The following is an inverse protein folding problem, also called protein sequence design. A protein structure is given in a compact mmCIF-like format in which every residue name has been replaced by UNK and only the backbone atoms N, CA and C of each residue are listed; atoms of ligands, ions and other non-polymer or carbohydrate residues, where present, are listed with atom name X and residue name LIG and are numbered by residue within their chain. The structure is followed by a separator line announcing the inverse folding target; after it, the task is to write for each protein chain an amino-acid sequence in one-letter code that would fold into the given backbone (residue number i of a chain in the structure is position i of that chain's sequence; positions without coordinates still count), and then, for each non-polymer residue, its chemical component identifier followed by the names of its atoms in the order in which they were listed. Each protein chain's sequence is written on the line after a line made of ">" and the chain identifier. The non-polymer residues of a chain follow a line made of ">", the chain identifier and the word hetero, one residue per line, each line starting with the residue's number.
data_IF_098068887635
#
_entry.id   IF_098068887635
#
_cell.length_a   1.000
_cell.length_b   1.000
_cell.length_c   1.000
_cell.angle_alpha   90.00
_cell.angle_beta   90.00
_cell.angle_gamma   90.00
#
_symmetry.space_group_name_H-M   'P 1'
#
loop_
_entity.id
_entity.type
_entity.pdbx_description
1 polymer ?
#
# COMPACT_ATOMS: atom_id res chain seq x y z
N UNK A 1 -17.90 -8.58 11.24
CA UNK A 1 -16.75 -7.64 10.89
C UNK A 1 -16.45 -6.15 11.56
N UNK A 2 -18.18 -5.54 11.14
CA UNK A 2 -18.23 -3.84 11.85
C UNK A 2 -17.52 -4.25 13.40
N UNK A 3 -17.93 -5.27 14.15
CA UNK A 3 -17.29 -5.75 15.52
C UNK A 3 -15.83 -5.77 15.58
N UNK A 4 -15.24 -6.76 15.27
CA UNK A 4 -14.03 -6.62 14.79
C UNK A 4 -13.10 -4.52 14.28
N UNK A 5 -14.14 -4.70 13.84
CA UNK A 5 -13.20 -3.01 13.18
C UNK A 5 -13.07 -1.83 14.21
N UNK A 6 -14.76 -2.03 15.06
CA UNK A 6 -15.09 -1.16 15.70
C UNK A 6 -13.93 -1.19 17.57
N UNK A 7 -13.26 -2.60 17.42
CA UNK A 7 -12.45 -3.37 18.75
C UNK A 7 -11.05 -2.75 18.30
N UNK A 8 -10.62 -2.73 17.05
CA UNK A 8 -8.82 -2.36 15.98
C UNK A 8 -9.33 -0.89 16.07
N UNK A 9 -10.07 -0.50 15.83
CA UNK A 9 -9.61 0.76 14.53
C UNK A 9 -11.10 2.22 15.25
N UNK A 10 -10.58 3.28 14.50
CA UNK A 10 -11.18 4.26 14.97
C UNK A 10 -11.68 4.52 12.99
N UNK A 11 -12.91 4.64 13.08
CA UNK A 11 -13.15 4.28 10.94
C UNK A 11 -12.87 5.51 10.81
N UNK A 12 -12.25 5.84 9.28
CA UNK A 12 -12.18 6.56 8.82
C UNK A 12 -12.81 6.26 7.39
N UNK A 13 -14.35 6.71 7.22
CA UNK A 13 -15.06 6.61 5.86
C UNK A 13 -14.20 6.92 4.46
N UNK A 14 -14.19 5.57 3.70
CA UNK A 14 -13.87 6.11 2.39
C UNK A 14 -15.07 6.88 1.28
N UNK A 15 -14.29 7.21 0.29
CA UNK A 15 -15.69 7.32 -0.64
C UNK A 15 -15.97 6.70 -1.63
N UNK A 16 -15.88 5.47 -1.18
CA UNK A 16 -16.63 4.42 -1.61
C UNK A 16 -16.98 3.60 -0.74
N UNK A 17 -17.17 3.72 0.72
CA UNK A 17 -17.77 3.29 1.28
C UNK A 17 -19.26 3.17 2.01
N UNK A 18 -20.00 2.23 2.07
CA UNK A 18 -21.52 2.72 2.90
C UNK A 18 -21.12 3.66 4.01
N UNK A 19 -22.66 4.20 4.65
CA UNK A 19 -23.01 4.88 5.61
C UNK A 19 -22.45 3.90 7.08
N UNK A 20 -22.00 2.49 7.21
CA UNK A 20 -21.58 2.00 8.27
C UNK A 20 -19.51 1.76 8.10
N UNK A 21 -19.30 2.66 7.11
CA UNK A 21 -17.85 2.79 6.91
C UNK A 21 -17.09 1.70 6.23
N UNK A 22 -17.94 0.77 5.41
CA UNK A 22 -17.24 -0.18 5.31
C UNK A 22 -17.47 -0.48 3.62
N UNK A 23 -16.31 -0.87 2.80
CA UNK A 23 -16.31 -1.04 1.50
C UNK A 23 -16.40 -2.16 1.10
N UNK A 24 -17.41 -2.33 0.30
CA UNK A 24 -17.70 -3.80 -0.83
C UNK A 24 -16.85 -3.41 -1.77
N UNK A 25 -16.31 -4.60 -1.60
CA UNK A 25 -14.86 -4.87 -2.86
C UNK A 25 -15.55 -6.25 -3.52
N UNK A 26 -16.13 -5.74 -4.67
CA UNK A 26 -16.34 -6.42 -5.69
C UNK A 26 -16.47 -5.97 -6.96
N UNK A 27 -16.20 -6.65 -8.04
CA UNK A 27 -15.85 -6.10 -9.48
C UNK A 27 -17.38 -5.85 -9.70
N UNK A 28 -17.51 -4.79 -10.41
CA UNK A 28 -18.59 -3.95 -10.92
C UNK A 28 -19.18 -4.29 -12.03
N UNK A 29 -18.16 -4.82 -12.85
CA UNK A 29 -18.32 -5.38 -14.35
C UNK A 29 -18.42 -3.95 -15.51
N UNK A 30 -17.72 -3.26 -14.67
CA UNK A 30 -17.76 -1.92 -15.55
C UNK A 30 -16.54 -2.04 -16.95
N UNK A 31 -16.55 -2.42 -18.12
CA UNK A 31 -15.16 -2.88 -19.25
C UNK A 31 -13.99 -1.29 -18.87
N UNK A 32 -14.87 -0.25 -19.19
CA UNK A 32 -13.80 0.99 -18.58
C UNK A 32 -13.73 1.35 -17.57
N UNK A 33 -12.92 0.92 -16.43
CA UNK A 33 -12.97 1.43 -15.19
C UNK A 33 -12.12 2.72 -15.47
N UNK A 34 -12.64 3.84 -14.43
CA UNK A 34 -11.25 5.19 -14.74
C UNK A 34 -10.39 4.50 -13.75
N UNK A 35 -9.49 5.02 -13.52
CA UNK A 35 -8.42 5.44 -12.75
C UNK A 35 -8.52 5.29 -11.81
N UNK A 36 -7.67 4.43 -10.77
CA UNK A 36 -7.91 3.91 -9.29
C UNK A 36 -8.88 3.54 -8.93
N UNK A 37 -10.12 3.20 -9.90
CA UNK A 37 -10.99 2.06 -9.19
C UNK A 37 -10.61 0.34 -9.48
N UNK A 38 -9.31 0.49 -9.83
CA UNK A 38 -9.19 -1.47 -10.12
C UNK A 38 -9.37 -2.58 -8.91
N UNK A 39 -9.50 -1.37 -7.90
CA UNK A 39 -9.81 -2.37 -6.62
C UNK A 39 -11.53 -3.24 -6.84
N UNK A 40 -12.16 -2.67 -7.69
CA UNK A 40 -13.37 -3.01 -8.10
C UNK A 40 -13.55 -3.89 -9.24
N UNK A 41 -12.31 -4.19 -10.12
CA UNK A 41 -12.29 -4.91 -11.25
C UNK A 41 -11.62 -6.72 -10.99
N UNK A 42 -11.88 -7.54 -11.86
CA UNK A 42 -11.35 -8.61 -11.79
C UNK A 42 -9.90 -8.87 -12.40
N UNK A 43 -8.89 -7.19 -12.67
CA UNK A 43 -7.75 -7.82 -12.80
C UNK A 43 -6.54 -7.78 -11.88
N UNK A 44 -5.64 -8.25 -12.11
CA UNK A 44 -4.98 -8.44 -11.21
C UNK A 44 -4.27 -6.98 -10.70
N UNK A 45 -4.03 -6.88 -9.69
CA UNK A 45 -3.61 -5.29 -8.74
C UNK A 45 -2.28 -5.41 -7.92
N UNK A 46 -1.22 -4.71 -8.74
CA UNK A 46 -0.34 -4.68 -8.60
C UNK A 46 -0.32 -3.96 -6.66
N UNK A 47 0.91 -4.53 -5.91
CA UNK A 47 0.69 -4.18 -4.61
C UNK A 47 1.00 -2.66 -4.37
N UNK A 48 0.13 -2.29 -3.53
CA UNK A 48 0.29 -0.63 -3.12
C UNK A 48 0.08 0.14 -1.65
N UNK A 49 -0.19 1.06 -1.24
CA UNK A 49 -0.69 1.78 -0.38
C UNK A 49 -1.90 1.95 -0.75
N UNK A 50 -2.45 1.35 0.69
CA UNK A 50 -4.04 2.04 0.65
C UNK A 50 -4.27 3.83 0.53
N UNK A 51 -5.13 4.14 -0.25
CA UNK A 51 -5.33 5.83 -0.54
C UNK A 51 -4.06 6.42 -0.64
N UNK A 52 -2.41 5.75 -1.11
CA UNK A 52 -1.32 6.47 -1.40
C UNK A 52 -1.11 7.81 -1.73
N UNK A 53 -2.63 8.08 -2.28
CA UNK A 53 -2.70 9.56 -3.09
C UNK A 53 -3.14 10.79 -2.25
N UNK A 54 -3.55 10.18 -0.75
CA UNK A 54 -4.03 11.59 -0.11
C UNK A 54 -2.53 11.55 0.89
N UNK A 55 -2.54 13.45 1.36
CA UNK A 55 -1.71 14.06 2.44
C UNK A 55 -1.84 12.75 3.60
N UNK A 56 -2.54 12.23 4.19
CA UNK A 56 -3.02 11.07 5.25
C UNK A 56 -3.41 10.14 5.22
N UNK A 57 -2.66 8.69 4.40
CA UNK A 57 -3.22 7.82 4.47
C UNK A 57 -3.63 7.00 5.40
N UNK A 58 -4.80 6.12 5.36
CA UNK A 58 -5.44 5.24 6.88
C UNK A 58 -4.04 4.84 7.27
N UNK A 59 -4.32 4.56 8.64
CA UNK A 59 -2.94 4.03 9.17
C UNK A 59 -3.12 1.81 9.41
N UNK A 60 -4.34 1.83 9.70
CA UNK A 60 -4.82 0.11 9.36
C UNK A 60 -6.16 0.52 8.39
N UNK A 61 -5.62 -1.10 7.66
CA UNK A 61 -6.70 -1.41 6.71
C UNK A 61 -6.68 -2.65 7.03
N UNK A 62 -8.08 -3.08 7.73
CA UNK A 62 -8.76 -4.25 7.87
C UNK A 62 -9.60 -4.97 6.55
N UNK A 63 -9.12 -6.54 5.59
CA UNK A 63 -9.75 -7.12 5.24
C UNK A 63 -10.51 -8.38 5.37
N UNK A 64 -11.50 -8.39 4.64
CA UNK A 64 -11.89 -9.64 5.13
C UNK A 64 -12.76 -10.16 3.74
N UNK A 65 -12.46 -11.71 3.60
CA UNK A 65 -13.20 -12.28 2.20
C UNK A 65 -14.29 -12.59 2.60
N UNK A 66 -15.88 -12.32 1.95
CA UNK A 66 -17.00 -12.67 2.40
C UNK A 66 -17.28 -13.76 1.26
N UNK A 67 -16.64 -13.88 0.25
CA UNK A 67 -17.14 -14.73 -0.71
C UNK A 67 -15.98 -14.61 -2.19
N UNK A 68 -15.20 -16.00 -1.75
CA UNK A 68 -13.79 -16.64 -2.71
C UNK A 68 -13.68 -16.32 -3.98
N UNK A 69 -13.24 -15.88 -4.72
CA UNK A 69 -13.37 -15.70 -6.12
C UNK A 69 -13.03 -17.68 -6.55
N UNK A 70 -14.05 -17.90 -7.83
CA UNK A 70 -13.99 -19.18 -8.46
C UNK A 70 -12.62 -19.97 -8.47
N UNK A 71 -11.98 -19.03 -9.15
CA UNK A 71 -10.30 -19.14 -9.36
C UNK A 71 -9.79 -17.70 -9.78
N UNK A 72 -8.70 -18.02 -9.24
CA UNK A 72 -7.17 -16.91 -8.78
C UNK A 72 -7.77 -15.72 -7.47
N UNK A 73 -7.78 -14.45 -7.41
CA UNK A 73 -7.88 -13.88 -6.82
C UNK A 73 -6.98 -13.67 -5.12
N UNK A 74 -6.77 -14.49 -5.30
CA UNK A 74 -5.35 -13.87 -4.21
C UNK A 74 -4.60 -12.79 -3.67
N UNK A 75 -4.51 -12.55 -2.44
CA UNK A 75 -4.23 -11.33 -1.68
C UNK A 75 -2.60 -11.83 -1.71
N UNK A 76 -2.12 -10.73 -2.08
CA UNK A 76 -0.67 -10.28 -2.24
C UNK A 76 -0.01 -9.21 -1.12
N UNK A 77 0.81 -9.66 -0.41
CA UNK A 77 1.24 -8.57 0.51
C UNK A 77 2.78 -8.51 0.02
N UNK A 78 3.44 -7.89 1.20
CA UNK A 78 4.98 -7.30 0.39
C UNK A 78 5.04 -7.19 2.00
N UNK A 79 6.40 -6.95 2.78
CA UNK A 79 6.54 -6.77 3.94
C UNK A 79 7.66 -5.17 3.72
N UNK A 80 7.61 -4.44 3.46
CA UNK A 80 8.01 -2.74 3.22
C UNK A 80 9.55 -2.86 3.94
N UNK A 81 9.34 -3.71 5.11
CA UNK A 81 10.96 -3.64 6.13
C UNK A 81 11.56 -4.82 5.61
N UNK A 82 11.48 -6.02 4.88
CA UNK A 82 11.86 -6.45 3.86
C UNK A 82 12.82 -5.81 2.51
N UNK A 83 11.40 -5.31 2.02
CA UNK A 83 12.20 -4.70 0.73
C UNK A 83 12.92 -3.86 0.58
N UNK A 84 12.50 -2.97 1.48
CA UNK A 84 13.58 -1.46 1.97
C UNK A 84 15.17 -2.06 2.30
N UNK A 85 14.98 -3.43 3.30
CA UNK A 85 16.75 -4.12 3.61
C UNK A 85 16.90 -4.76 2.24
N UNK A 86 16.58 -5.53 1.25
CA UNK A 86 16.83 -5.88 0.15
C UNK A 86 17.43 -4.83 -0.92
N UNK A 87 16.29 -3.72 -0.73
CA UNK A 87 16.63 -2.75 -1.89
C UNK A 87 18.03 -1.83 -1.39
N UNK A 88 18.12 -1.81 -0.01
CA UNK A 88 19.45 -0.54 0.63
C UNK A 88 20.54 -1.31 0.35
N UNK A 89 20.36 -3.12 0.21
CA UNK A 89 21.56 -3.89 0.42
C UNK A 89 22.19 -4.21 -0.90
N UNK A 90 21.12 -4.40 -2.08
CA UNK A 90 21.26 -4.62 -3.32
C UNK A 90 21.82 -3.02 -3.85
N UNK A 91 21.21 -2.25 -3.85
CA UNK A 91 20.91 -0.79 -4.50
C UNK A 91 20.83 0.38 -3.43
N UNK A 92 22.17 0.58 -2.96
CA UNK A 92 21.66 1.75 -1.95
C UNK A 92 21.68 3.30 -2.64
N UNK A 93 22.00 3.47 -3.28
CA UNK A 93 21.73 4.36 -5.21
C UNK A 93 20.26 4.84 -4.72
N UNK A 94 19.44 3.33 -5.21
CA UNK A 94 18.12 3.46 -5.54
C UNK A 94 17.15 3.57 -3.99
N UNK A 95 17.59 2.93 -2.74
CA UNK A 95 16.96 3.44 -1.81
C UNK A 95 17.02 5.33 -1.20
N UNK A 96 18.55 5.73 -1.83
CA UNK A 96 18.47 7.38 -1.76
C UNK A 96 17.77 7.96 -2.38
N UNK A 97 17.62 7.73 -3.49
CA UNK A 97 16.44 8.71 -4.86
C UNK A 97 14.98 7.78 -4.35
N UNK A 98 14.88 6.91 -3.76
CA UNK A 98 13.26 6.59 -3.52
C UNK A 98 13.04 7.55 -2.00
N UNK A 99 13.54 7.52 -1.14
CA UNK A 99 13.67 8.24 -0.06
C UNK A 99 13.47 9.76 0.05
N UNK A 100 13.92 10.65 -1.48
CA UNK A 100 13.71 12.14 -1.53
C UNK A 100 12.36 12.26 -1.79
N UNK A 101 11.99 13.80 -0.79
CA UNK A 101 10.81 13.73 -0.71
C UNK A 101 9.53 14.05 -1.47
N UNK A 102 10.43 14.32 -2.96
CA UNK A 102 9.75 14.38 -4.10
C UNK A 102 10.16 13.27 -5.33
N UNK A 103 10.29 12.07 -4.80
CA UNK A 103 10.26 10.75 -5.42
C UNK A 103 9.30 10.42 -6.17
N UNK A 104 8.31 10.89 -5.94
CA UNK A 104 6.71 10.85 -6.69
C UNK A 104 5.42 11.58 -6.35
N UNK A 105 4.83 11.67 -7.35
CA UNK A 105 3.61 12.65 -6.73
C UNK A 105 2.73 11.45 -7.25
N UNK A 106 2.09 11.40 -5.80
CA UNK A 106 1.04 10.06 -5.70
C UNK A 106 -0.30 10.86 -6.07
N UNK A 107 -1.15 10.03 -6.94
CA UNK A 107 -2.02 10.75 -6.80
C UNK A 107 -3.10 11.81 -8.25
N UNK A 108 -3.90 12.34 -8.64
CA UNK A 108 -4.22 12.87 -9.78
C UNK A 108 -3.85 14.16 -10.06
N UNK A 109 -4.74 14.99 -10.03
CA UNK A 109 -4.56 16.41 -9.75
C UNK A 109 -4.35 17.09 -8.75
N UNK A 110 -5.08 16.46 -7.52
CA UNK A 110 -4.66 16.89 -5.76
C UNK A 110 -3.35 15.78 -5.18
N UNK A 111 -2.45 15.26 -5.90
CA UNK A 111 -1.88 14.31 -5.78
C UNK A 111 -0.67 14.64 -4.33
N UNK A 112 -0.10 13.73 -3.76
CA UNK A 112 0.76 14.24 -2.95
C UNK A 112 1.96 14.06 -3.37
N UNK A 113 2.64 14.91 -3.24
CA UNK A 113 4.74 14.71 -3.23
C UNK A 113 5.58 13.88 -1.86
N UNK A 114 5.53 13.00 -2.31
CA UNK A 114 5.80 11.62 -1.08
C UNK A 114 7.44 11.36 -1.61
N UNK A 115 8.15 10.61 -0.62
CA UNK A 115 8.96 9.57 -1.07
C UNK A 115 8.40 8.36 -1.06
N UNK A 116 9.04 7.31 -1.67
CA UNK A 116 8.67 6.25 -1.55
C UNK A 116 8.98 5.45 0.26
N UNK A 117 9.95 5.78 0.60
CA UNK A 117 10.79 5.49 2.01
C UNK A 117 10.50 6.97 2.75
N UNK A 118 9.80 7.38 3.79
CA UNK A 118 9.79 8.32 4.60
C UNK A 118 10.24 7.94 5.75
N UNK A 119 11.35 8.50 6.11
CA UNK A 119 12.07 8.59 7.15
C UNK A 119 11.41 9.34 8.66
N UNK A 120 11.36 8.56 9.94
CA UNK A 120 10.70 9.45 10.57
C UNK A 120 11.89 9.80 11.75
N UNK A 121 11.82 10.85 12.46
CA UNK A 121 12.95 11.27 13.47
C UNK A 121 14.00 9.93 14.67
N UNK A 122 12.39 8.99 14.63
CA UNK A 122 13.50 8.19 15.78
C UNK A 122 13.91 6.83 14.55
N UNK A 123 14.82 7.08 13.42
CA UNK A 123 14.69 6.14 12.45
C UNK A 123 13.76 5.02 11.89
N UNK A 124 12.76 5.29 12.43
CA UNK A 124 11.47 4.30 11.51
C UNK A 124 11.43 4.84 10.27
N UNK A 125 10.86 4.14 9.16
CA UNK A 125 10.73 4.41 7.89
C UNK A 125 8.82 3.87 7.77
N UNK A 126 8.05 4.69 6.88
CA UNK A 126 6.83 4.28 6.17
C UNK A 126 6.89 4.12 4.82
N UNK A 127 6.14 3.28 4.21
CA UNK A 127 6.20 2.86 2.77
C UNK A 127 4.93 3.19 2.12
N UNK A 128 5.39 4.39 0.80
CA UNK A 128 4.20 4.74 0.41
C UNK A 128 4.33 4.13 -1.11
N UNK A 129 3.91 3.62 -1.98
CA UNK A 129 3.75 2.78 -3.05
C UNK A 129 2.37 3.45 -3.80
N UNK A 130 2.27 3.71 -5.38
CA UNK A 130 1.20 3.31 -6.19
C UNK A 130 2.10 2.87 -7.24
N UNK A 131 1.19 2.19 -8.48
CA UNK A 131 2.09 1.23 -9.32
C UNK A 131 1.14 1.65 -10.74
N UNK A 132 0.18 2.29 -10.58
CA UNK A 132 -0.70 2.45 -11.62
C UNK A 132 -0.64 4.05 -12.35
N UNK A 133 -1.51 4.38 -13.42
CA UNK A 133 -1.13 5.53 -14.16
C UNK A 133 -1.24 6.84 -13.35
N UNK A 134 -2.06 6.62 -11.77
CA UNK A 134 -1.91 8.31 -10.88
C UNK A 134 -0.74 7.96 -10.13
N UNK A 135 0.63 7.31 -10.39
CA UNK A 135 1.99 8.03 -10.07
C UNK A 135 2.69 8.93 -10.96
N UNK A 136 3.24 9.68 -10.56
CA UNK A 136 4.12 10.39 -11.62
C UNK A 136 5.12 10.43 -11.26
N UNK A 137 6.22 10.09 -11.25
CA UNK A 137 7.92 9.63 -10.87
C UNK A 137 8.70 10.82 -11.03
N UNK A 138 9.46 10.99 -9.91
CA UNK A 138 11.07 11.95 -10.05
C UNK A 138 11.71 11.36 -11.34
N UNK A 139 12.50 12.38 -12.73
CA UNK A 139 13.11 11.55 -13.07
C UNK A 139 14.73 10.52 -12.34
N UNK A 140 14.85 11.34 -11.32
CA UNK A 140 15.86 11.01 -10.36
C UNK A 140 15.28 9.80 -9.48
N UNK A 141 14.31 9.11 -9.57
CA UNK A 141 13.73 8.42 -9.24
C UNK A 141 13.32 6.99 -10.26
N UNK A 142 13.15 7.34 -11.46
CA UNK A 142 12.09 6.58 -12.25
C UNK A 142 13.50 5.42 -12.99
N UNK A 143 14.70 5.32 -12.75
CA UNK A 143 15.31 4.66 -13.18
C UNK A 143 15.86 3.12 -12.40
N UNK A 144 15.37 3.57 -10.95
CA UNK A 144 15.47 2.67 -9.77
C UNK A 144 14.07 1.95 -9.59
N UNK A 145 12.88 2.28 -10.48
CA UNK A 145 11.90 1.30 -10.36
C UNK A 145 11.86 -0.07 -10.69
N UNK A 146 12.78 -0.42 -11.72
CA UNK A 146 12.97 -1.88 -12.00
C UNK A 146 13.44 -2.86 -10.91
N UNK A 147 14.43 -1.59 -10.15
CA UNK A 147 14.87 -2.55 -8.63
C UNK A 147 13.85 -2.43 -7.36
N UNK A 148 13.21 -1.67 -7.34
CA UNK A 148 12.38 -1.23 -6.07
C UNK A 148 10.74 -2.59 -6.81
N UNK A 149 10.94 -2.74 -7.83
CA UNK A 149 9.92 -3.73 -8.01
C UNK A 149 10.31 -5.07 -8.31
N UNK A 150 11.42 -5.39 -8.56
CA UNK A 150 12.48 -6.82 -8.23
C UNK A 150 12.39 -7.13 -6.40
N UNK A 151 12.59 -5.95 -5.64
CA UNK A 151 12.64 -6.65 -4.32
C UNK A 151 11.56 -6.58 -3.95
N UNK A 152 10.17 -5.93 -4.19
CA UNK A 152 9.10 -6.12 -3.95
C UNK A 152 8.87 -7.62 -4.27
N UNK A 153 8.69 -8.26 -5.16
CA UNK A 153 8.27 -9.39 -6.03
C UNK A 153 9.45 -10.38 -5.06
N UNK A 154 10.68 -10.40 -4.94
CA UNK A 154 11.56 -11.04 -3.88
C UNK A 154 10.63 -11.57 -2.38
N UNK A 155 10.09 -10.52 -1.98
CA UNK A 155 9.53 -10.14 -0.60
C UNK A 155 8.12 -10.33 -0.97
N UNK A 156 7.25 -10.51 -1.50
CA UNK A 156 5.83 -10.67 -1.91
C UNK A 156 5.38 -12.09 -1.81
N UNK A 157 4.79 -12.16 -0.33
CA UNK A 157 4.07 -13.27 -0.34
C UNK A 157 2.38 -13.58 -0.96
N UNK A 158 1.91 -14.60 -0.77
CA UNK A 158 0.26 -14.91 -1.79
C UNK A 158 -0.37 -15.49 -0.41
N UNK A 159 -1.66 -14.93 -0.22
CA UNK A 159 -2.34 -15.50 0.58
C UNK A 159 -3.78 -15.69 -0.09
N UNK A 160 -4.30 -17.08 0.64
CA UNK A 160 -5.48 -17.33 -0.09
C UNK A 160 -6.48 -17.54 0.86
N UNK A 161 -7.71 -16.83 0.60
CA UNK A 161 -8.68 -16.43 1.96
C UNK A 161 -9.75 -17.22 1.59
N UNK A 162 -10.36 -17.67 2.28
CA UNK A 162 -11.64 -18.53 2.11
C UNK A 162 -12.43 -17.68 2.88
N UNK A 163 -14.12 -18.17 2.84
CA UNK A 163 -15.44 -16.93 3.58
C UNK A 163 -14.77 -16.90 5.01
N UNK A 164 -14.92 -15.32 5.41
CA UNK A 164 -14.82 -15.42 6.95
C UNK A 164 -13.23 -14.72 7.00
N UNK A 165 -12.39 -15.21 6.24
CA UNK A 165 -11.23 -15.14 6.92
C UNK A 165 -10.41 -13.53 6.18
N UNK A 166 -9.47 -13.10 6.91
CA UNK A 166 -9.56 -12.00 6.87
C UNK A 166 -7.66 -11.33 7.04
N UNK A 167 -7.74 -9.99 7.27
CA UNK A 167 -6.15 -9.54 7.51
C UNK A 167 -6.04 -8.00 7.84
N UNK A 168 -5.43 -7.60 9.17
CA UNK A 168 -5.25 -6.21 9.58
C UNK A 168 -4.22 -6.03 9.28
N UNK A 169 -3.32 -4.94 8.58
CA UNK A 169 -2.42 -4.41 7.93
C UNK A 169 -2.30 -3.30 8.78
N UNK A 170 -0.63 -3.04 8.51
CA UNK A 170 -0.42 -1.73 9.34
C UNK A 170 0.35 -1.06 7.61
N UNK A 171 -0.41 0.03 7.00
CA UNK A 171 -0.80 0.70 5.85
C UNK A 171 0.66 1.57 5.61
N UNK A 172 1.45 1.55 6.91
CA UNK A 172 2.58 2.08 6.55
C UNK A 172 3.68 1.21 6.24
N UNK A 173 3.52 0.11 6.76
CA UNK A 173 4.73 -1.01 6.69
C UNK A 173 4.14 -1.79 5.43
N UNK A 174 3.01 -2.57 5.56
CA UNK A 174 2.86 -3.30 4.58
C UNK A 174 2.14 -3.00 3.07
N UNK A 175 2.56 -3.61 2.06
CA UNK A 175 1.86 -3.39 0.75
C UNK A 175 0.90 -4.47 0.53
N UNK A 176 -0.17 -4.30 0.03
CA UNK A 176 -1.21 -4.99 -0.68
C UNK A 176 -1.84 -4.79 -1.89
N UNK A 177 -2.09 -6.10 -2.80
CA UNK A 177 -2.85 -6.21 -3.71
C UNK A 177 -2.96 -8.23 -4.02
N UNK A 178 -3.60 -7.72 -5.56
CA UNK A 178 -4.20 -8.89 -5.55
C UNK A 178 -3.77 -9.88 -7.31
N UNK A 179 -4.02 -11.00 -7.03
CA UNK A 179 -3.88 -11.39 -8.45
C UNK A 179 -5.23 -11.09 -8.77
N UNK A 180 -5.47 -11.88 -10.39
CA UNK A 180 -6.55 -11.09 -11.02
C UNK A 180 -7.90 -12.63 -11.28
N UNK A 181 -8.70 -12.49 -11.07
CA UNK A 181 -9.52 -13.82 -10.85
C UNK A 181 -10.87 -13.78 -11.88
N UNK A 182 -11.65 -14.88 -11.31
CA UNK A 182 -12.86 -15.32 -12.71
C UNK A 182 -13.89 -15.44 -11.31
N UNK A 183 -15.24 -15.39 -11.68
CA UNK A 183 -16.65 -15.53 -11.40
C UNK A 183 -16.47 -14.76 -10.44
N UNK A 184 -17.40 -14.31 -9.23
CA UNK A 184 -17.54 -14.13 -8.25
C UNK A 184 -16.57 -13.60 -7.25
N UNK A 185 -16.72 -12.42 -6.37
CA UNK A 185 -15.80 -12.56 -5.51
C UNK A 185 -16.08 -11.14 -4.62
N UNK A 186 -16.76 -11.56 -3.24
CA UNK A 186 -17.06 -10.04 -2.32
C UNK A 186 -16.25 -10.33 -1.50
N UNK A 187 -15.36 -8.59 -0.99
CA UNK A 187 -15.01 -8.94 -0.03
C UNK A 187 -15.20 -7.62 0.96
N UNK A 188 -14.97 -7.17 2.03
CA UNK A 188 -14.98 -6.49 2.64
C UNK A 188 -13.68 -5.55 3.41
N UNK A 189 -14.01 -4.14 3.37
CA UNK A 189 -12.57 -3.17 3.68
C UNK A 189 -12.65 -2.13 4.52
N UNK A 190 -12.27 -2.18 5.77
CA UNK A 190 -12.64 -0.83 7.06
C UNK A 190 -11.16 -0.18 7.08
N UNK A 191 -11.16 0.89 7.71
CA UNK A 191 -9.72 1.90 7.23
C UNK A 191 -10.05 2.67 8.48
N UNK A 192 -9.09 2.96 9.39
CA UNK A 192 -9.13 3.83 10.13
C UNK A 192 -7.55 4.07 10.53
N UNK A 193 -7.74 4.30 11.57
CA UNK A 193 -6.29 5.09 13.12
C UNK A 193 -6.63 3.58 14.07
N UNK A 194 -5.30 3.16 14.64
CA UNK A 194 -5.43 1.85 15.50
C UNK A 194 -5.86 2.43 17.22
N UNK A 195 -6.61 1.78 17.49
CA UNK A 195 -7.12 2.30 19.24
C UNK A 195 -6.49 1.14 20.11
N UNK A 196 -4.96 0.92 19.78
CA UNK A 196 -3.88 0.31 20.55
C UNK A 196 -2.59 1.04 20.10
N UNK A 197 -1.92 1.37 21.20
CA UNK A 197 -0.43 1.75 20.69
C UNK A 197 0.42 1.06 19.78
N UNK A 198 0.42 1.70 18.77
CA UNK A 198 0.98 1.51 17.90
C UNK A 198 1.81 2.39 16.61
N UNK A 199 3.50 2.28 17.08
CA UNK A 199 4.60 3.21 16.62
C UNK A 199 4.13 3.67 15.05
N UNK A 200 4.82 4.78 14.85
CA UNK A 200 4.60 5.15 13.06
C UNK A 200 5.83 3.98 12.35
N UNK A 201 5.44 3.04 11.19
CA UNK A 201 6.23 2.88 10.36
C UNK A 201 7.27 1.63 11.00
N UNK A 202 8.44 1.47 10.43
CA UNK A 202 8.77 0.40 11.03
C UNK A 202 10.36 0.36 10.80
N UNK A 203 11.10 0.01 11.88
CA UNK A 203 12.84 0.25 11.67
C UNK A 203 13.04 -0.65 10.62
N UNK A 204 14.65 0.08 9.57
CA UNK A 204 15.22 -0.83 8.89
C UNK A 204 16.07 -2.22 9.80
N UNK A 205 16.26 -2.86 8.72
CA UNK A 205 16.96 -4.04 9.66
C UNK A 205 18.61 -3.48 9.11
N UNK A 206 19.57 -3.74 9.95
CA UNK A 206 21.03 -3.22 10.22
C UNK A 206 20.82 -1.68 10.14
N UNK A 207 22.22 -1.25 9.98
CA UNK A 207 22.93 -0.32 10.19
C UNK A 207 22.12 1.27 9.08
N UNK A 208 21.50 0.57 8.20
CA UNK A 208 20.83 1.83 7.69
C UNK A 208 20.48 2.73 8.32
N UNK A 209 20.62 4.06 7.80
CA UNK A 209 20.30 5.81 8.19
C UNK A 209 20.04 6.24 7.37
N UNK A 210 18.90 7.27 7.68
CA UNK A 210 18.46 8.61 6.93
C UNK A 210 19.35 8.91 5.91
N UNK A 211 19.50 9.28 4.74
CA UNK A 211 20.19 9.75 3.56
C UNK A 211 20.38 10.85 3.65
N UNK A 212 22.02 11.49 4.01
CA UNK A 212 21.84 12.80 4.18
C UNK A 212 21.46 13.71 3.28
N UNK A 213 20.20 14.66 3.22
CA UNK A 213 19.84 15.72 2.00
C UNK A 213 20.64 16.83 1.91
N UNK A 214 21.54 16.91 0.56
CA UNK A 214 22.44 17.70 0.34
C UNK A 214 21.57 19.11 0.58
N UNK A 215 22.37 19.92 0.90
CA UNK A 215 21.49 21.11 1.28
C UNK A 215 21.15 22.05 -0.23
N UNK A 216 21.23 21.35 -1.60
CA UNK A 216 21.34 22.53 -2.55
C UNK A 216 19.46 22.19 -3.21
N UNK A 217 18.61 21.84 -2.06
CA UNK A 217 17.53 21.65 -2.42
C UNK A 217 16.27 22.03 -1.30
N UNK A 218 16.96 23.29 -0.99
CA UNK A 218 15.62 24.01 -0.07
C UNK A 218 15.36 25.29 -0.60
#
# INVERSE_FOLDING_TARGET
>A
MLDLAAQCLRLIPHRDSEPDGLTVIQDSGHPNQPPGFAGFSNQALPVHTERSGTPEPPRLMLFVCARPAKAGGAIRLADGRAVHTDLAHQRPDAATALADPRAALFGGADGVFAPVFAWAEDNRLTLRLRQDQLVRWNPLAAPHLAHLRAAIARHQQRLELAAGEGYLLDNHRWLHGRDGFRGERVAYRALGTARFPLDSGFRPRGAASPPRVSPEYR
#
